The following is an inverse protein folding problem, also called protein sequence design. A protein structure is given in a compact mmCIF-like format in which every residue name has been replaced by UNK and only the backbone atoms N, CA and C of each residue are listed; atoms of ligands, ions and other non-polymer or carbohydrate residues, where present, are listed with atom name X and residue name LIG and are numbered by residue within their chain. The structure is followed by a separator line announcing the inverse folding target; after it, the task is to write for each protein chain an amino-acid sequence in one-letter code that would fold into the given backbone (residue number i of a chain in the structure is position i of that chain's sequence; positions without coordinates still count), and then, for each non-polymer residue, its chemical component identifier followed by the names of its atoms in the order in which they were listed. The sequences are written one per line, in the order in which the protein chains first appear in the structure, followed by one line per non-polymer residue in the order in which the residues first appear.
data_IF_982342157884
#
_entry.id   IF_982342157884
#
_cell.length_a   1.000
_cell.length_b   1.000
_cell.length_c   1.000
_cell.angle_alpha   90.00
_cell.angle_beta   90.00
_cell.angle_gamma   90.00
#
_symmetry.space_group_name_H-M   'P 1'
#
loop_
_entity.id
_entity.type
_entity.pdbx_description
1 polymer ?
#
# COMPACT_ATOMS: atom_id res chain seq x y z
N UNK A 1 23.30 73.52 27.02
CA UNK A 1 21.89 73.18 25.61
C UNK A 1 20.78 72.67 27.12
N UNK A 2 19.71 72.34 26.93
CA UNK A 2 18.73 72.04 27.99
C UNK A 2 18.80 70.75 27.60
N UNK A 3 19.09 69.63 28.45
CA UNK A 3 18.93 68.18 28.60
C UNK A 3 17.36 67.44 28.22
N UNK A 4 17.37 67.31 27.30
CA UNK A 4 15.89 66.68 27.35
C UNK A 4 15.76 65.28 27.69
N UNK A 5 15.02 64.83 28.86
CA UNK A 5 14.95 63.56 29.54
C UNK A 5 14.10 63.00 28.59
N UNK A 6 14.40 61.92 28.21
CA UNK A 6 13.11 61.18 27.63
C UNK A 6 12.87 59.60 28.50
N UNK A 7 11.77 60.32 29.52
CA UNK A 7 11.00 58.98 30.24
C UNK A 7 9.83 58.59 29.24
N UNK A 8 10.59 56.89 29.27
CA UNK A 8 9.40 56.10 28.63
C UNK A 8 8.64 55.66 29.62
N UNK A 9 7.54 56.19 29.93
CA UNK A 9 6.36 55.19 30.56
C UNK A 9 5.71 54.11 30.14
N UNK A 10 6.01 53.08 30.82
CA UNK A 10 4.94 52.03 30.36
C UNK A 10 3.23 52.15 29.98
N UNK A 11 3.15 52.02 28.82
CA UNK A 11 1.48 51.99 28.60
C UNK A 11 0.63 51.55 29.26
N UNK A 12 -0.61 52.25 30.07
CA UNK A 12 -1.47 52.11 30.74
C UNK A 12 -2.54 50.92 30.31
N UNK A 13 -2.76 51.18 29.46
CA UNK A 13 -3.49 50.50 28.39
C UNK A 13 -3.45 49.12 28.03
N UNK A 14 -2.13 49.00 27.64
CA UNK A 14 -1.23 47.44 27.05
C UNK A 14 -0.94 47.05 28.18
N UNK A 15 -0.45 47.85 29.31
CA UNK A 15 0.86 46.99 29.85
C UNK A 15 2.38 46.70 28.91
N UNK A 16 2.74 47.60 28.02
CA UNK A 16 3.75 46.82 27.31
C UNK A 16 3.60 45.97 26.18
N UNK A 17 2.64 45.02 26.38
CA UNK A 17 2.02 43.84 25.78
C UNK A 17 1.68 44.39 24.23
N UNK A 18 1.55 45.81 23.59
CA UNK A 18 0.68 45.92 22.42
C UNK A 18 -0.46 45.83 21.99
N UNK A 19 -1.07 44.87 22.60
CA UNK A 19 -2.42 44.32 22.56
C UNK A 19 -3.30 44.62 23.76
N UNK A 20 -4.17 45.65 23.00
CA UNK A 20 -5.85 46.17 24.22
C UNK A 20 -6.67 44.85 23.73
N UNK A 21 -6.95 44.40 25.57
CA UNK A 21 -7.95 43.51 25.30
C UNK A 21 -9.43 44.11 24.92
N UNK A 22 -10.48 43.75 23.97
CA UNK A 22 -11.75 44.12 23.73
C UNK A 22 -12.46 43.95 25.14
N UNK A 23 -13.46 44.53 25.72
CA UNK A 23 -14.43 44.53 26.41
C UNK A 23 -15.41 43.78 26.33
N UNK A 24 -15.96 43.30 24.92
CA UNK A 24 -16.75 42.24 24.38
C UNK A 24 -16.02 40.62 23.45
N UNK A 25 -16.31 40.14 24.63
CA UNK A 25 -15.71 39.06 23.82
C UNK A 25 -16.60 38.57 22.47
N UNK A 26 -16.28 38.39 21.25
CA UNK A 26 -16.45 37.93 19.93
C UNK A 26 -17.56 36.89 20.36
N UNK A 27 -18.92 36.82 20.09
CA UNK A 27 -20.10 36.54 19.77
C UNK A 27 -19.65 35.07 19.33
N UNK A 28 -19.00 34.87 18.00
CA UNK A 28 -18.88 33.95 17.17
C UNK A 28 -17.79 32.92 17.84
N UNK A 29 -16.96 33.45 17.93
CA UNK A 29 -15.75 32.68 18.25
C UNK A 29 -15.15 32.69 20.21
N UNK A 30 -15.95 32.99 20.92
CA UNK A 30 -16.04 33.46 22.36
C UNK A 30 -14.39 33.71 23.06
N UNK A 31 -14.04 34.33 21.92
CA UNK A 31 -12.30 35.35 22.59
C UNK A 31 -11.94 34.05 22.47
N UNK A 32 -11.51 32.88 21.53
CA UNK A 32 -11.05 31.76 21.04
C UNK A 32 -9.82 32.32 19.89
N UNK A 33 -10.40 33.03 18.97
CA UNK A 33 -9.98 33.37 17.62
C UNK A 33 -9.98 32.64 16.47
N UNK A 34 -10.22 31.25 16.85
CA UNK A 34 -11.02 30.73 15.61
C UNK A 34 -12.51 30.16 15.53
N UNK A 35 -12.79 29.63 14.79
CA UNK A 35 -14.23 28.85 14.57
C UNK A 35 -14.27 27.27 13.70
N UNK A 36 -14.80 26.59 14.86
CA UNK A 36 -14.34 24.99 13.70
C UNK A 36 -15.87 25.26 13.08
N UNK A 37 -15.18 24.60 11.71
CA UNK A 37 -16.38 24.47 10.44
C UNK A 37 -16.09 23.49 9.97
N UNK A 38 -17.05 22.37 10.35
CA UNK A 38 -17.10 21.30 9.21
C UNK A 38 -16.62 21.91 7.51
N UNK A 39 -15.69 20.86 6.92
CA UNK A 39 -15.71 20.82 5.49
C UNK A 39 -15.59 19.49 5.20
N UNK A 40 -16.41 18.95 4.07
CA UNK A 40 -16.41 17.57 3.75
C UNK A 40 -15.03 17.76 2.68
N UNK A 41 -14.35 16.53 2.58
CA UNK A 41 -13.41 16.66 1.32
C UNK A 41 -13.67 14.66 0.79
N UNK A 42 -13.62 15.67 -0.39
CA UNK A 42 -13.94 14.32 -1.76
C UNK A 42 -12.20 14.12 -2.09
N UNK A 43 -12.36 12.68 -1.78
CA UNK A 43 -11.02 12.01 -2.19
C UNK A 43 -11.07 11.23 -3.03
N UNK A 44 -10.88 11.05 -4.17
CA UNK A 44 -10.50 10.42 -5.42
C UNK A 44 -9.53 9.14 -4.91
N UNK A 45 -9.31 7.68 -5.29
CA UNK A 45 -8.78 6.99 -4.94
C UNK A 45 -9.01 6.37 -6.26
N UNK A 46 -7.49 5.65 -7.26
CA UNK A 46 -7.58 5.37 -8.14
C UNK A 46 -6.91 4.12 -8.39
N UNK A 47 -6.97 3.28 -9.02
CA UNK A 47 -6.95 1.88 -9.07
C UNK A 47 -5.11 2.30 -8.70
N UNK A 48 -5.01 2.88 -9.33
CA UNK A 48 -2.83 2.54 -9.84
C UNK A 48 -2.25 3.66 -8.95
N UNK A 49 -2.87 3.57 -7.69
CA UNK A 49 -2.57 4.38 -6.06
C UNK A 49 -2.17 3.40 -5.73
N UNK A 50 -0.64 3.46 -5.25
CA UNK A 50 0.06 3.02 -4.13
C UNK A 50 -0.17 3.22 -2.47
N UNK A 51 -1.27 2.35 -2.02
CA UNK A 51 -1.62 1.98 -0.96
C UNK A 51 -0.65 2.71 0.09
N UNK A 52 0.52 2.07 -0.08
CA UNK A 52 1.46 2.13 1.28
C UNK A 52 1.83 3.58 1.61
N UNK A 53 1.81 4.73 -0.14
CA UNK A 53 2.15 5.67 0.30
C UNK A 53 0.85 6.83 0.73
N UNK A 54 1.44 7.52 1.57
CA UNK A 54 0.17 8.26 2.19
C UNK A 54 -0.54 9.44 1.20
N UNK A 55 -1.92 9.51 1.25
CA UNK A 55 -2.37 10.84 -0.14
C UNK A 55 -2.33 11.89 1.08
N UNK A 56 -1.44 13.10 0.70
CA UNK A 56 -1.34 14.10 1.14
C UNK A 56 -2.50 15.15 0.46
N UNK A 57 -3.54 16.23 1.39
CA UNK A 57 -3.79 16.76 1.14
C UNK A 57 -3.23 18.08 1.71
N UNK A 58 -2.36 18.92 0.69
CA UNK A 58 -2.02 20.02 1.31
C UNK A 58 -2.75 20.91 1.72
N UNK A 59 -2.54 21.52 2.99
CA UNK A 59 -3.56 22.71 3.45
C UNK A 59 -4.95 22.82 3.93
N UNK A 60 -5.12 21.45 4.33
CA UNK A 60 -6.92 21.20 4.23
C UNK A 60 -6.96 20.84 5.49
N UNK A 61 -5.34 20.45 6.43
CA UNK A 61 -5.81 20.60 8.12
C UNK A 61 -6.50 21.81 8.53
N UNK A 62 -6.13 21.46 10.04
CA UNK A 62 -6.46 22.72 11.05
C UNK A 62 -5.51 23.47 10.95
N UNK A 63 -6.15 24.77 11.01
CA UNK A 63 -5.51 26.02 11.15
C UNK A 63 -4.15 26.12 12.63
N UNK A 64 -2.51 25.95 12.52
CA UNK A 64 -2.19 25.78 13.20
C UNK A 64 -0.89 27.58 13.45
N UNK A 65 -1.27 27.61 14.83
CA UNK A 65 -0.86 29.13 15.35
C UNK A 65 0.90 29.52 15.32
N UNK A 66 1.02 28.81 15.17
CA UNK A 66 3.00 28.16 14.93
C UNK A 66 3.68 28.28 14.13
N UNK A 67 2.44 27.82 12.91
CA UNK A 67 3.40 27.90 11.59
C UNK A 67 2.24 29.24 10.93
N UNK A 68 1.55 29.68 11.52
CA UNK A 68 0.61 30.73 11.01
C UNK A 68 0.18 30.03 9.47
N UNK A 69 -0.15 28.84 9.40
CA UNK A 69 -0.65 28.38 8.09
C UNK A 69 -1.40 27.12 8.76
N UNK A 70 -2.41 26.64 7.42
CA UNK A 70 -3.29 25.57 7.69
C UNK A 70 -2.07 23.99 7.50
N UNK A 71 -2.37 23.14 8.89
CA UNK A 71 -1.74 22.06 8.24
C UNK A 71 -2.06 20.92 6.99
N UNK A 72 -1.14 20.28 6.89
CA UNK A 72 -1.68 18.95 6.10
C UNK A 72 -2.23 17.63 6.72
N UNK A 73 -3.42 17.18 5.73
CA UNK A 73 -4.06 16.16 6.17
C UNK A 73 -3.05 15.16 5.31
N UNK A 74 -2.77 13.93 6.06
CA UNK A 74 -2.49 12.71 5.65
C UNK A 74 -3.46 11.63 6.07
N UNK A 75 -3.48 10.89 4.61
CA UNK A 75 -4.73 9.98 4.84
C UNK A 75 -3.98 8.62 4.21
N UNK A 76 -3.97 7.97 5.45
CA UNK A 76 -3.33 5.88 4.88
C UNK A 76 -4.30 5.61 4.70
N UNK A 77 -4.44 4.41 3.48
CA UNK A 77 -5.34 3.54 3.01
C UNK A 77 -4.88 2.21 4.42
N UNK A 78 -5.70 1.51 4.43
CA UNK A 78 -6.05 0.40 5.19
C UNK A 78 -7.31 -0.63 4.64
N UNK A 79 -6.71 -1.71 4.19
CA UNK A 79 -7.39 -2.60 3.45
C UNK A 79 -8.26 -3.30 4.72
N UNK A 80 -9.67 -3.57 4.30
CA UNK A 80 -10.36 -4.36 5.36
C UNK A 80 -9.92 -6.27 5.25
N UNK A 81 -9.91 -6.92 6.18
CA UNK A 81 -9.36 -8.22 6.21
C UNK A 81 -10.96 -9.09 5.79
N UNK A 82 -10.27 -10.11 5.14
CA UNK A 82 -10.99 -11.11 4.42
C UNK A 82 -10.77 -12.20 4.67
N UNK A 83 -11.67 -13.20 4.52
CA UNK A 83 -11.23 -15.06 5.17
C UNK A 83 -10.43 -15.44 3.82
N UNK A 84 -10.78 -15.05 2.75
CA UNK A 84 -10.11 -15.36 1.32
C UNK A 84 -9.05 -15.15 0.62
N UNK A 85 -8.72 -13.57 1.39
CA UNK A 85 -7.85 -13.00 0.90
C UNK A 85 -7.04 -12.53 2.03
N UNK A 86 -5.55 -12.53 1.88
CA UNK A 86 -4.45 -11.69 2.52
C UNK A 86 -3.72 -11.08 1.99
N UNK A 87 -3.12 -9.35 2.63
CA UNK A 87 -1.89 -8.91 1.82
C UNK A 87 -1.10 -8.11 2.72
N UNK A 88 0.44 -8.83 1.79
CA UNK A 88 1.75 -8.95 2.83
C UNK A 88 2.46 -8.11 1.19
N UNK A 89 2.63 -6.76 2.00
CA UNK A 89 2.66 -5.77 1.02
C UNK A 89 2.09 -5.05 0.04
N UNK A 90 2.83 -5.31 -1.34
CA UNK A 90 1.76 -5.49 -3.23
C UNK A 90 1.02 -6.66 -3.24
N UNK A 91 1.96 -7.91 -2.65
CA UNK A 91 1.46 -9.09 -2.95
C UNK A 91 -0.08 -9.15 -2.38
N UNK A 92 -0.76 -10.38 -3.12
CA UNK A 92 -2.50 -10.71 -2.59
C UNK A 92 -1.91 -12.23 -2.31
N UNK A 93 -2.41 -12.77 -1.06
CA UNK A 93 -2.43 -13.99 -0.78
C UNK A 93 -3.77 -14.64 -1.17
N UNK A 94 -3.92 -15.16 -1.91
CA UNK A 94 -5.26 -15.99 -2.01
C UNK A 94 -5.18 -17.44 -1.75
N UNK A 95 -6.12 -17.87 -0.51
CA UNK A 95 -6.30 -19.44 -0.06
C UNK A 95 -7.64 -19.83 -0.97
N UNK A 96 -7.05 -20.91 -1.95
CA UNK A 96 -7.69 -21.32 -2.78
C UNK A 96 -8.43 -22.91 -2.36
N UNK A 97 -9.67 -22.63 -2.16
CA UNK A 97 -10.41 -24.02 -1.91
C UNK A 97 -10.47 -24.83 -2.85
N UNK A 98 -10.19 -25.94 -2.99
CA UNK A 98 -9.71 -26.89 -4.27
C UNK A 98 -10.32 -28.07 -3.73
N UNK A 99 -11.43 -29.10 -4.42
CA UNK A 99 -11.95 -30.43 -4.82
C UNK A 99 -10.40 -31.07 -5.03
N UNK A 100 -10.97 -32.24 -4.43
CA UNK A 100 -9.58 -33.58 -4.94
C UNK A 100 -10.04 -33.96 -6.11
N UNK A 101 -10.78 -34.09 -6.87
CA UNK A 101 -11.47 -34.39 -8.22
C UNK A 101 -10.29 -32.90 -9.48
N UNK A 102 -10.61 -31.21 -9.00
CA UNK A 102 -10.40 -30.17 -9.87
C UNK A 102 -8.44 -30.69 -9.44
N UNK A 103 -8.06 -30.66 -8.24
CA UNK A 103 -6.79 -30.51 -8.14
C UNK A 103 -6.06 -31.99 -8.73
N UNK A 104 -6.54 -32.86 -9.12
CA UNK A 104 -6.01 -33.90 -9.69
C UNK A 104 -6.39 -34.24 -11.29
N UNK A 105 -7.22 -33.16 -11.89
CA UNK A 105 -7.79 -33.72 -13.03
C UNK A 105 -8.12 -32.41 -13.68
N UNK A 106 -8.21 -31.59 -13.22
CA UNK A 106 -8.86 -30.44 -14.23
C UNK A 106 -7.34 -29.31 -14.56
N UNK A 107 -7.21 -29.07 -16.06
CA UNK A 107 -6.18 -28.56 -16.63
C UNK A 107 -7.07 -26.96 -16.52
N UNK A 108 -7.59 -26.65 -16.03
CA UNK A 108 -8.46 -24.93 -16.02
C UNK A 108 -8.98 -25.24 -14.41
N UNK A 109 -8.44 -23.70 -13.82
CA UNK A 109 -8.99 -23.24 -12.23
C UNK A 109 -9.64 -22.22 -13.00
N UNK A 110 -11.03 -21.39 -12.13
CA UNK A 110 -11.12 -20.39 -11.88
C UNK A 110 -11.21 -19.73 -10.67
N UNK A 111 -10.84 -18.29 -11.38
CA UNK A 111 -10.19 -17.77 -9.96
C UNK A 111 -11.16 -16.57 -10.01
N UNK A 112 -11.98 -15.86 -8.87
CA UNK A 112 -12.15 -14.59 -8.72
C UNK A 112 -11.41 -13.72 -7.94
N UNK A 113 -10.87 -12.60 -8.51
CA UNK A 113 -10.41 -11.38 -7.96
C UNK A 113 -10.42 -10.68 -7.64
N UNK A 114 -10.00 -9.64 -6.41
CA UNK A 114 -10.86 -8.88 -5.92
C UNK A 114 -11.38 -7.17 -6.66
N UNK A 115 -10.81 -7.50 -7.93
CA UNK A 115 -10.43 -6.08 -9.13
C UNK A 115 -12.09 -7.13 -9.62
N UNK A 116 -12.82 -7.64 -9.37
CA UNK A 116 -14.30 -7.83 -9.73
C UNK A 116 -13.80 -8.70 -11.28
N UNK A 117 -12.83 -9.31 -11.58
CA UNK A 117 -12.76 -10.04 -12.96
C UNK A 117 -11.96 -11.13 -12.05
N UNK A 118 -12.76 -12.59 -12.98
CA UNK A 118 -12.43 -13.87 -13.29
C UNK A 118 -11.71 -14.13 -13.96
N UNK A 119 -10.83 -15.12 -13.64
CA UNK A 119 -9.26 -15.25 -14.55
C UNK A 119 -9.81 -16.79 -14.46
N UNK A 120 -9.03 -17.66 -15.97
CA UNK A 120 -8.97 -18.67 -15.95
C UNK A 120 -7.61 -18.84 -16.13
N UNK A 121 -7.35 -19.86 -15.17
CA UNK A 121 -5.89 -19.92 -14.95
C UNK A 121 -5.62 -21.47 -15.70
N UNK A 122 -4.27 -21.77 -16.37
CA UNK A 122 -4.18 -22.81 -16.80
C UNK A 122 -3.02 -23.78 -16.16
N UNK A 123 -3.64 -25.11 -15.49
CA UNK A 123 -2.90 -26.06 -14.78
C UNK A 123 -2.71 -27.13 -15.57
N UNK A 124 -1.19 -27.55 -15.72
CA UNK A 124 -0.41 -28.36 -16.38
C UNK A 124 -0.22 -29.40 -15.06
N UNK A 125 -0.05 -29.44 -13.86
CA UNK A 125 0.63 -30.25 -13.24
C UNK A 125 -1.14 -30.56 -12.18
N UNK A 126 -0.77 -31.69 -11.52
CA UNK A 126 -1.00 -31.75 -10.00
C UNK A 126 -0.67 -31.13 -8.63
N UNK A 127 -2.31 -30.51 -8.82
CA UNK A 127 -2.07 -29.64 -7.38
C UNK A 127 -2.01 -30.31 -6.23
N UNK A 128 -0.81 -30.21 -5.54
CA UNK A 128 -0.72 -30.66 -4.23
C UNK A 128 -1.64 -29.95 -2.78
N UNK A 129 -2.00 -30.69 -1.83
CA UNK A 129 -2.36 -29.94 -0.48
C UNK A 129 -1.40 -29.25 0.18
N UNK A 130 -1.23 -27.74 0.51
CA UNK A 130 -0.35 -26.59 0.90
C UNK A 130 0.12 -26.45 -0.33
N UNK A 131 0.04 -26.41 -1.65
CA UNK A 131 1.39 -25.91 -2.47
C UNK A 131 0.62 -24.86 -3.00
N UNK A 132 2.02 -23.62 -3.10
CA UNK A 132 1.78 -22.32 -3.27
C UNK A 132 1.98 -22.29 -5.00
N UNK A 133 1.62 -21.48 -5.15
CA UNK A 133 1.70 -21.00 -7.07
C UNK A 133 1.73 -19.56 -6.96
N UNK A 134 2.16 -19.11 -8.36
CA UNK A 134 2.31 -17.51 -8.17
C UNK A 134 1.67 -16.97 -9.50
N UNK A 135 1.39 -15.99 -9.72
CA UNK A 135 0.62 -14.89 -10.69
C UNK A 135 1.55 -13.93 -10.73
N UNK A 136 2.09 -13.24 -11.59
CA UNK A 136 2.97 -12.25 -11.70
C UNK A 136 2.07 -10.96 -11.97
N UNK A 137 2.42 -9.72 -11.37
CA UNK A 137 1.59 -8.74 -11.93
C UNK A 137 -0.06 -8.49 -11.13
N UNK A 138 -0.30 -9.41 -10.93
CA UNK A 138 -1.88 -9.71 -10.42
C UNK A 138 -2.15 -9.22 -9.12
N UNK A 139 -0.95 -8.66 -8.31
CA UNK A 139 -1.17 -7.84 -6.87
C UNK A 139 -1.71 -6.61 -7.02
N UNK A 140 -1.33 -5.77 -5.53
CA UNK A 140 -1.84 -4.47 -5.47
C UNK A 140 -0.48 -3.59 -6.50
N UNK A 141 -1.02 -2.51 -6.88
CA UNK A 141 -0.34 -1.78 -7.27
C UNK A 141 0.76 -0.78 -6.93
N UNK A 142 2.12 -0.75 -6.98
CA UNK A 142 3.00 -0.06 -6.41
C UNK A 142 3.47 1.17 -7.47
N UNK A 143 4.49 2.09 -7.30
CA UNK A 143 5.01 3.37 -7.81
C UNK A 143 5.59 2.55 -9.00
N UNK A 144 5.94 1.48 -9.35
CA UNK A 144 7.10 0.98 -10.23
C UNK A 144 5.83 0.17 -11.32
N UNK A 145 5.05 -0.92 -10.75
CA UNK A 145 4.21 -2.13 -10.98
C UNK A 145 3.87 -2.57 -10.53
N UNK A 146 3.25 -3.71 -10.34
CA UNK A 146 2.40 -4.46 -9.44
C UNK A 146 2.92 -5.75 -8.98
N UNK A 147 2.10 -5.46 -7.72
CA UNK A 147 2.79 -6.98 -6.79
C UNK A 147 1.95 -8.12 -7.12
N UNK A 148 2.21 -9.80 -6.95
CA UNK A 148 1.91 -10.86 -7.26
C UNK A 148 1.03 -10.85 -6.61
N UNK A 149 0.09 -11.96 -7.39
CA UNK A 149 -0.96 -12.82 -6.72
C UNK A 149 -0.72 -14.06 -6.02
N UNK A 150 -0.33 -14.50 -5.31
CA UNK A 150 0.32 -16.05 -4.58
C UNK A 150 -1.08 -16.34 -4.06
N UNK A 151 -1.32 -17.96 -4.67
CA UNK A 151 -2.52 -18.76 -4.14
C UNK A 151 -1.77 -19.65 -3.67
N UNK A 152 -2.60 -20.24 -2.24
CA UNK A 152 -2.15 -21.25 -1.36
C UNK A 152 -3.40 -22.16 -1.97
N UNK A 153 -3.11 -23.18 -1.90
CA UNK A 153 -4.14 -24.24 -2.53
C UNK A 153 -4.46 -25.44 -1.26
N UNK A 154 -5.85 -25.13 -0.83
CA UNK A 154 -6.08 -26.06 0.65
C UNK A 154 -7.30 -26.93 -0.39
N UNK A 155 -7.39 -28.20 0.46
CA UNK A 155 -8.60 -29.23 -0.07
C UNK A 155 -9.75 -29.32 0.54
N UNK A 156 -10.57 -29.36 0.07
CA UNK A 156 -11.76 -29.56 0.20
C UNK A 156 -12.06 -30.92 0.98
N UNK A 157 -12.09 -31.12 1.91
CA UNK A 157 -12.79 -32.70 1.77
C UNK A 157 -14.02 -32.56 2.87
N UNK A 158 -14.27 -33.98 2.24
CA UNK A 158 -16.10 -34.10 2.57
C UNK A 158 -15.95 -34.48 4.29
N UNK A 159 -17.42 -33.72 5.11
CA UNK A 159 -17.32 -34.23 5.85
C UNK A 159 -18.18 -35.78 6.17
N UNK A 160 -16.74 -36.66 7.23
CA UNK A 160 -17.43 -37.93 7.25
C UNK A 160 -16.79 -39.08 6.41
N UNK A 161 -17.14 -40.08 6.76
CA UNK A 161 -16.80 -41.07 6.07
C UNK A 161 -17.93 -41.61 5.09
N UNK A 162 -17.35 -42.03 3.75
CA UNK A 162 -17.76 -41.75 2.12
C UNK A 162 -17.77 -43.32 2.18
N UNK A 163 -18.81 -43.21 1.51
CA UNK A 163 -18.85 -44.77 0.78
C UNK A 163 -18.48 -44.62 -0.72
N UNK A 164 -18.03 -45.37 -1.22
CA UNK A 164 -17.44 -45.72 -2.48
C UNK A 164 -18.52 -44.72 -3.47
N UNK A 165 -19.96 -44.87 -3.67
CA UNK A 165 -20.63 -44.75 -4.47
C UNK A 165 -20.56 -43.09 -3.81
N UNK A 166 -21.22 -42.71 -2.65
CA UNK A 166 -20.77 -41.21 -2.11
C UNK A 166 -19.81 -40.49 -2.40
N UNK A 167 -18.23 -41.01 -3.01
CA UNK A 167 -17.43 -40.31 -3.22
C UNK A 167 -17.51 -40.37 -4.39
N UNK A 168 -17.86 -40.91 -5.61
CA UNK A 168 -17.90 -40.75 -6.79
C UNK A 168 -19.12 -39.78 -7.17
N UNK A 169 -19.90 -39.49 -6.40
CA UNK A 169 -20.87 -38.57 -6.35
C UNK A 169 -20.77 -37.44 -5.60
N UNK A 170 -19.49 -37.32 -5.02
CA UNK A 170 -18.90 -35.99 -4.29
C UNK A 170 -18.10 -35.03 -5.31
N UNK A 171 -16.85 -36.09 -6.41
CA UNK A 171 -16.45 -35.86 -7.19
C UNK A 171 -17.28 -35.57 -8.43
N UNK A 172 -18.69 -36.10 -8.64
CA UNK A 172 -19.12 -35.50 -10.23
C UNK A 172 -20.03 -34.60 -10.00
N UNK A 173 -20.27 -34.14 -8.91
CA UNK A 173 -21.16 -33.38 -8.50
C UNK A 173 -20.58 -31.78 -8.96
N UNK A 174 -19.44 -31.69 -8.62
CA UNK A 174 -19.18 -30.17 -8.33
C UNK A 174 -18.54 -29.46 -9.81
N UNK A 175 -19.78 -29.24 -10.00
CA UNK A 175 -19.64 -28.24 -11.34
C UNK A 175 -19.33 -26.73 -11.31
N UNK A 176 -18.12 -26.21 -12.21
CA UNK A 176 -18.19 -24.54 -12.21
C UNK A 176 -18.63 -24.28 -13.48
N UNK A 177 -19.70 -23.53 -13.35
CA UNK A 177 -20.45 -22.41 -14.21
C UNK A 177 -19.64 -21.94 -15.52
N UNK A 178 -19.96 -22.16 -16.98
CA UNK A 178 -18.68 -22.17 -17.61
C UNK A 178 -18.90 -21.03 -18.68
N UNK A 179 -19.97 -19.65 -18.36
CA UNK A 179 -20.46 -19.05 -19.13
C UNK A 179 -20.13 -17.69 -19.45
N UNK A 180 -18.67 -17.16 -18.64
CA UNK A 180 -18.20 -16.29 -18.84
C UNK A 180 -16.94 -15.82 -19.51
N UNK A 181 -16.48 -14.63 -20.15
CA UNK A 181 -15.36 -14.06 -21.14
C UNK A 181 -14.26 -14.32 -19.33
N UNK A 182 -13.50 -15.22 -19.59
CA UNK A 182 -12.01 -15.18 -19.33
C UNK A 182 -10.82 -14.92 -19.58
N UNK A 183 -10.21 -13.78 -19.18
CA UNK A 183 -9.01 -13.77 -19.03
C UNK A 183 -7.59 -14.85 -18.50
N UNK A 184 -7.14 -15.76 -19.92
CA UNK A 184 -6.69 -16.67 -19.49
C UNK A 184 -4.82 -16.64 -19.06
N UNK A 185 -4.65 -16.91 -17.76
CA UNK A 185 -2.97 -16.78 -17.36
C UNK A 185 -2.42 -18.03 -17.03
N UNK A 186 -1.17 -17.60 -16.34
CA UNK A 186 -0.47 -19.25 -16.18
C UNK A 186 0.28 -18.57 -15.01
N UNK A 187 0.41 -20.11 -14.19
CA UNK A 187 0.93 -19.70 -12.86
C UNK A 187 1.94 -20.45 -12.48
N UNK A 188 2.65 -20.11 -11.97
CA UNK A 188 4.90 -20.35 -11.99
C UNK A 188 4.85 -20.69 -9.95
N UNK A 189 5.57 -21.98 -10.82
CA UNK A 189 6.19 -22.61 -9.17
C UNK A 189 6.87 -21.37 -8.08
N UNK A 190 6.89 -21.63 -6.75
CA UNK A 190 7.30 -20.40 -6.18
C UNK A 190 8.45 -20.77 -6.24
N UNK A 191 9.44 -21.86 -6.28
CA UNK A 191 10.63 -22.12 -6.18
C UNK A 191 11.77 -21.56 -7.28
N UNK A 192 10.55 -21.76 -8.90
CA UNK A 192 10.77 -20.87 -9.63
C UNK A 192 11.07 -19.07 -9.76
N UNK A 193 10.13 -18.72 -8.79
CA UNK A 193 9.86 -17.78 -8.89
C UNK A 193 11.11 -16.85 -7.61
N UNK A 194 11.39 -17.43 -6.14
CA UNK A 194 12.44 -17.46 -5.28
C UNK A 194 13.92 -17.26 -6.12
N UNK A 195 14.08 -18.05 -6.85
CA UNK A 195 15.81 -18.60 -7.46
C UNK A 195 15.85 -17.17 -8.82
N UNK A 196 14.45 -16.78 -9.26
CA UNK A 196 14.54 -15.56 -9.89
C UNK A 196 14.96 -14.22 -9.12
N UNK A 197 13.93 -13.76 -8.38
CA UNK A 197 14.22 -12.82 -7.30
C UNK A 197 15.87 -12.70 -6.33
N UNK A 198 16.37 -14.09 -6.25
CA UNK A 198 17.63 -14.10 -5.54
C UNK A 198 18.72 -13.58 -6.48
N UNK A 199 18.51 -14.19 -7.78
CA UNK A 199 19.60 -13.46 -8.97
C UNK A 199 19.38 -12.24 -8.99
N UNK A 200 17.95 -11.56 -9.44
CA UNK A 200 17.57 -9.92 -9.55
C UNK A 200 18.31 -9.15 -7.51
N UNK A 201 17.94 -9.37 -6.98
CA UNK A 201 18.79 -8.99 -6.13
C UNK A 201 20.39 -9.07 -6.11
N UNK A 202 20.97 -10.30 -6.03
CA UNK A 202 22.31 -10.17 -6.10
C UNK A 202 22.64 -9.21 -7.40
N UNK A 203 22.09 -9.33 -8.53
CA UNK A 203 22.31 -8.31 -9.63
C UNK A 203 22.23 -7.02 -8.90
N UNK A 204 21.20 -6.11 -8.25
CA UNK A 204 21.01 -5.19 -7.71
C UNK A 204 22.40 -4.63 -6.60
N UNK A 205 22.52 -5.70 -5.70
CA UNK A 205 23.48 -5.33 -5.20
C UNK A 205 25.13 -5.60 -5.73
N UNK A 206 24.86 -6.16 -6.35
CA UNK A 206 26.97 -5.63 -7.40
C UNK A 206 26.40 -4.11 -7.98
N UNK A 207 25.33 -3.93 -8.77
CA UNK A 207 25.34 -2.54 -8.76
C UNK A 207 25.32 -1.79 -7.77
N UNK A 208 24.69 -1.53 -6.79
CA UNK A 208 25.12 -0.62 -5.95
C UNK A 208 26.28 -0.74 -5.37
N UNK A 209 27.55 -1.73 -5.59
CA UNK A 209 28.57 -1.63 -5.10
C UNK A 209 29.29 -0.98 -5.52
N UNK A 210 29.05 -1.11 -7.04
CA UNK A 210 29.66 -0.20 -8.65
C UNK A 210 29.61 0.99 -8.23
N UNK A 211 28.34 1.50 -7.71
CA UNK A 211 28.02 2.76 -8.00
C UNK A 211 28.51 3.56 -6.62
N UNK A 212 28.84 2.71 -5.49
CA UNK A 212 29.35 3.32 -4.48
C UNK A 212 30.85 3.65 -4.39
N UNK A 213 31.72 2.83 -5.27
CA UNK A 213 32.92 2.72 -5.49
C UNK A 213 33.61 3.78 -6.41
N UNK A 214 33.02 4.19 -7.34
CA UNK A 214 32.84 5.09 -8.46
C UNK A 214 32.76 6.71 -8.02
N UNK A 215 32.51 6.77 -6.49
CA UNK A 215 33.25 8.64 -5.98
C UNK A 215 33.76 8.08 -5.28
N UNK A 216 34.93 8.00 -5.21
CA UNK A 216 35.75 7.98 -4.42
C UNK A 216 37.09 8.66 -5.90
N UNK A 217 37.04 10.33 -5.80
CA UNK A 217 37.78 10.60 -6.90
C UNK A 217 39.36 10.35 -6.03
N UNK A 218 40.10 10.24 -6.23
CA UNK A 218 41.35 10.39 -5.51
C UNK A 218 41.80 11.94 -5.94
N UNK A 219 42.09 12.99 -4.81
CA UNK A 219 42.40 14.15 -5.31
C UNK A 219 43.82 14.21 -6.26
N UNK A 220 44.33 14.79 -7.02
CA UNK A 220 45.33 15.01 -7.44
C UNK A 220 45.59 16.60 -7.16
N UNK A 221 46.39 16.34 -5.76
CA UNK A 221 47.29 17.35 -5.68
C UNK A 221 48.38 17.86 -6.65
N UNK A 222 48.16 18.94 -7.54
CA UNK A 222 48.71 19.59 -8.51
C UNK A 222 50.02 20.35 -7.75
N UNK A 223 51.22 19.86 -6.97
CA UNK A 223 52.31 21.29 -6.47
C UNK A 223 52.73 22.27 -7.56
N UNK A 224 52.55 23.28 -7.19
CA UNK A 224 52.87 24.11 -8.28
C UNK A 224 54.56 24.36 -7.64
N UNK A 225 55.63 24.12 -8.18
CA UNK A 225 57.05 24.55 -8.19
C UNK A 225 56.83 25.45 -9.26
N UNK A 226 57.38 27.18 -8.68
CA UNK A 226 57.89 27.85 -8.92
C UNK A 226 59.18 27.69 -9.39
N UNK A 227 60.03 28.42 -9.98
CA UNK A 227 60.92 28.49 -11.06
C UNK A 227 60.96 29.54 -11.83
#
# INVERSE_FOLDING_TARGET
GPMIQQMQSPCNKCKQTGKIKKSSKCETCKGRGLIDRPEELTIKINKCDDYMTPIILKSKGNYNFETMRDDDIHIKLEFKESESYNIKKHDIIYNYMINIKDALCSDKLYLEHPNGRTYLIKNEDIIKQGDIKIIEKLGLPNEYSSGNLVIKFEYIYPKGQLSYKDFNDFINNYRIDKNNNYEIIEMKDIDNYNNKNEKEKEHERFFKHRSRRGMENPAMGQQCQQS
#
